data_IF_880292955767
#
_entry.id   IF_880292955767
#
_cell.length_a   1.000
_cell.length_b   1.000
_cell.length_c   1.000
_cell.angle_alpha   90.00
_cell.angle_beta   90.00
_cell.angle_gamma   90.00
#
_symmetry.space_group_name_H-M   'P 1'
#
loop_
_entity.id
_entity.type
_entity.pdbx_description
1 polymer ?
#
# COMPACT_ATOMS: atom_id res chain seq x y z
N UNK A 1 -31.38 9.07 5.24
CA UNK A 1 -29.75 9.48 5.84
C UNK A 1 -29.33 10.30 4.33
N UNK A 2 -28.31 10.84 4.76
CA UNK A 2 -27.35 11.58 4.04
C UNK A 2 -26.96 10.74 3.20
N UNK A 3 -26.75 10.97 1.84
CA UNK A 3 -25.63 10.24 0.80
C UNK A 3 -24.54 11.10 0.74
N UNK A 4 -23.04 10.08 0.96
CA UNK A 4 -22.19 10.41 0.75
C UNK A 4 -21.76 10.63 -0.52
N UNK A 5 -20.91 11.22 -1.01
CA UNK A 5 -21.02 11.39 -2.74
C UNK A 5 -19.41 11.08 -3.20
N UNK A 6 -18.96 9.78 -3.60
CA UNK A 6 -17.70 8.96 -3.73
C UNK A 6 -16.60 10.04 -4.24
N UNK A 7 -17.21 11.20 -5.16
CA UNK A 7 -16.36 12.07 -5.35
C UNK A 7 -15.49 12.74 -4.52
N UNK A 8 -16.17 12.57 -3.54
CA UNK A 8 -14.98 13.78 -2.17
C UNK A 8 -14.30 12.53 -1.72
N UNK A 9 -13.82 11.44 -1.53
CA UNK A 9 -13.40 10.74 -1.58
C UNK A 9 -11.57 10.33 -2.51
N UNK A 10 -10.28 10.75 -1.60
CA UNK A 10 -9.14 10.73 -2.48
C UNK A 10 -8.83 9.74 -2.07
N UNK A 11 -8.63 9.44 -0.81
CA UNK A 11 -7.77 8.09 0.02
C UNK A 11 -8.35 6.86 0.17
N UNK A 12 -8.46 5.42 -0.57
CA UNK A 12 -8.43 4.13 0.12
C UNK A 12 -7.47 3.49 0.98
N UNK A 13 -8.46 3.10 2.35
CA UNK A 13 -7.71 2.49 3.10
C UNK A 13 -8.40 1.12 2.88
N UNK A 14 -7.36 0.38 2.85
CA UNK A 14 -8.00 -1.53 2.73
C UNK A 14 -7.37 -1.90 3.70
N UNK A 15 -8.28 -2.72 4.80
CA UNK A 15 -8.20 -3.14 6.36
C UNK A 15 -8.34 -4.71 5.67
N UNK A 16 -8.39 -5.66 5.56
CA UNK A 16 -9.31 -6.73 5.35
C UNK A 16 -9.71 -7.25 6.13
N UNK A 17 -9.31 -7.79 7.45
CA UNK A 17 -9.74 -8.44 8.56
C UNK A 17 -10.28 -6.92 9.47
N UNK A 18 -11.23 -7.27 9.96
CA UNK A 18 -12.63 -6.59 10.82
C UNK A 18 -11.79 -5.75 11.66
N UNK A 19 -10.71 -6.59 12.54
CA UNK A 19 -9.85 -5.88 13.20
C UNK A 19 -8.83 -4.91 12.77
N UNK A 20 -8.59 -4.91 11.84
CA UNK A 20 -7.85 -3.77 11.00
C UNK A 20 -8.59 -2.66 10.61
N UNK A 21 -9.77 -3.21 9.58
CA UNK A 21 -10.95 -1.84 9.82
C UNK A 21 -11.30 -1.29 10.89
N UNK A 22 -11.41 -2.27 12.76
CA UNK A 22 -12.16 -1.20 13.72
C UNK A 22 -10.87 -0.77 14.21
N UNK A 23 -9.38 -0.53 14.14
CA UNK A 23 -8.36 0.29 14.27
C UNK A 23 -7.93 1.12 13.06
N UNK A 24 -8.75 1.10 11.77
CA UNK A 24 -8.63 2.19 10.77
C UNK A 24 -9.96 2.97 11.33
N UNK A 25 -10.88 2.63 11.39
CA UNK A 25 -12.11 3.47 12.67
C UNK A 25 -12.02 4.07 13.62
N UNK A 26 -10.76 3.81 14.28
CA UNK A 26 -10.07 4.63 15.47
C UNK A 26 -9.43 5.70 15.19
N UNK A 27 -8.97 5.40 14.17
CA UNK A 27 -7.43 6.56 13.53
C UNK A 27 -8.27 7.28 13.06
N UNK A 28 -9.58 7.88 12.43
CA UNK A 28 -10.21 8.64 11.69
C UNK A 28 -10.38 9.78 12.91
N UNK A 29 -10.32 10.93 12.33
CA UNK A 29 -10.43 12.11 13.14
C UNK A 29 -12.35 12.48 13.48
N UNK A 30 -12.59 12.53 12.07
CA UNK A 30 -14.13 12.19 12.36
C UNK A 30 -14.51 11.46 11.14
N UNK A 31 -15.60 10.37 11.58
CA UNK A 31 -16.31 9.59 11.17
C UNK A 31 -17.58 9.95 10.27
N UNK A 32 -18.19 10.10 9.16
CA UNK A 32 -18.93 10.88 8.60
C UNK A 32 -19.91 10.11 8.60
N UNK A 33 -21.32 10.76 8.80
CA UNK A 33 -22.37 10.26 9.01
C UNK A 33 -22.93 10.12 7.34
N UNK A 34 -23.62 8.95 7.17
CA UNK A 34 -24.34 8.72 5.69
C UNK A 34 -23.95 7.50 5.11
N UNK A 35 -24.06 7.31 4.39
CA UNK A 35 -24.04 5.66 3.22
C UNK A 35 -23.58 5.90 1.81
N UNK A 36 -22.76 5.57 1.35
CA UNK A 36 -22.80 5.53 -0.56
C UNK A 36 -23.91 4.90 -1.15
N UNK A 37 -24.17 5.32 -1.92
CA UNK A 37 -25.99 4.89 -3.05
C UNK A 37 -24.41 3.35 -3.54
N UNK A 38 -25.37 2.18 -3.48
CA UNK A 38 -25.03 0.88 -3.90
C UNK A 38 -25.86 0.53 -4.77
N UNK A 39 -25.40 0.08 -6.03
CA UNK A 39 -26.03 -0.53 -7.25
C UNK A 39 -25.98 -1.81 -6.42
N UNK A 40 -27.19 -2.34 -7.90
CA UNK A 40 -27.57 -4.11 -7.96
C UNK A 40 -26.18 -4.70 -8.76
N UNK A 41 -25.59 -5.71 -7.80
CA UNK A 41 -24.18 -6.38 -8.18
C UNK A 41 -23.14 -5.43 -7.79
N UNK A 42 -23.44 -4.59 -6.76
CA UNK A 42 -21.94 -4.68 -6.03
C UNK A 42 -21.93 -4.76 -4.79
N UNK A 43 -20.73 -5.24 -4.00
CA UNK A 43 -20.92 -6.34 -3.79
C UNK A 43 -19.78 -5.96 -2.00
N UNK A 44 -19.61 -4.54 -2.44
CA UNK A 44 -18.75 -3.99 -0.86
C UNK A 44 -19.68 -2.74 -0.19
N UNK A 45 -19.41 -3.04 0.83
CA UNK A 45 -19.96 -1.49 2.06
C UNK A 45 -18.76 -1.08 2.19
N UNK A 46 -18.78 0.57 2.56
CA UNK A 46 -17.37 1.06 2.40
C UNK A 46 -17.85 2.14 3.75
N UNK A 47 -16.71 2.35 4.58
CA UNK A 47 -16.98 3.46 5.71
C UNK A 47 -16.28 4.66 5.02
N UNK A 48 -16.69 6.04 5.92
CA UNK A 48 -15.77 6.98 5.15
C UNK A 48 -15.93 7.90 6.50
N UNK A 49 -14.61 8.87 6.26
CA UNK A 49 -14.59 10.10 7.18
C UNK A 49 -13.30 10.71 6.60
N UNK A 50 -13.21 11.77 7.55
CA UNK A 50 -11.71 12.37 7.51
C UNK A 50 -10.43 11.58 8.66
N UNK A 51 -9.27 12.03 8.18
CA UNK A 51 -8.10 11.80 8.19
C UNK A 51 -6.78 12.95 8.11
N UNK A 52 -6.14 13.37 9.19
CA UNK A 52 -5.06 15.02 8.89
C UNK A 52 -5.72 15.92 7.71
N UNK A 53 -6.62 16.16 7.58
CA UNK A 53 -7.30 16.53 6.55
C UNK A 53 -7.50 16.08 5.25
N UNK A 54 -7.90 14.79 4.91
CA UNK A 54 -8.25 14.18 3.76
C UNK A 54 -9.00 13.40 3.94
N UNK A 55 -10.32 13.19 3.16
CA UNK A 55 -11.60 12.60 3.39
C UNK A 55 -10.72 11.06 2.81
N UNK A 56 -11.01 10.12 3.94
CA UNK A 56 -10.61 8.65 3.60
C UNK A 56 -11.82 7.89 3.73
N UNK A 57 -11.53 6.68 2.63
CA UNK A 57 -13.14 5.66 2.78
C UNK A 57 -12.25 4.42 2.92
N UNK A 58 -12.77 3.88 4.23
CA UNK A 58 -12.37 2.41 4.77
C UNK A 58 -12.98 1.32 4.18
N UNK A 59 -12.14 0.41 3.58
CA UNK A 59 -12.85 -0.99 2.70
C UNK A 59 -12.38 -2.09 3.77
N UNK A 60 -12.78 -3.07 3.86
CA UNK A 60 -12.91 -4.33 4.38
C UNK A 60 -13.48 -5.57 3.52
N UNK A 61 -12.53 -7.00 3.79
CA UNK A 61 -13.49 -7.69 3.05
C UNK A 61 -14.51 -8.32 3.71
N UNK A 62 -15.75 -8.99 2.98
CA UNK A 62 -16.83 -9.64 3.48
C UNK A 62 -16.78 -10.21 4.55
N UNK A 63 -17.63 -10.53 5.67
CA UNK A 63 -17.21 -11.05 6.30
C UNK A 63 -17.80 -12.79 5.99
N UNK A 64 -16.80 -13.33 6.74
CA UNK A 64 -16.67 -14.91 6.62
C UNK A 64 -14.79 -15.43 5.76
N UNK A 65 -14.48 -14.56 5.79
CA UNK A 65 -12.50 -15.30 5.93
C UNK A 65 -11.90 -15.29 4.50
N UNK A 66 -13.18 -14.25 3.54
CA UNK A 66 -12.13 -14.13 2.53
C UNK A 66 -11.22 -13.30 2.31
N UNK A 67 -9.91 -13.83 2.84
CA UNK A 67 -8.27 -12.90 2.77
C UNK A 67 -7.90 -13.78 0.99
N UNK A 68 -7.02 -13.16 1.16
CA UNK A 68 -5.85 -13.45 0.00
C UNK A 68 -6.16 -12.55 -1.04
N UNK A 69 -5.01 -12.73 -1.95
CA UNK A 69 -4.74 -11.83 -3.06
C UNK A 69 -6.05 -11.75 -4.11
N UNK A 70 -6.56 -12.22 -4.33
CA UNK A 70 -8.18 -12.55 -5.13
C UNK A 70 -8.92 -11.69 -4.67
N UNK A 71 -8.97 -11.79 -3.32
CA UNK A 71 -10.16 -10.81 -2.50
C UNK A 71 -9.90 -9.68 -2.55
N UNK A 72 -8.40 -9.19 -2.17
CA UNK A 72 -8.00 -7.93 -2.54
C UNK A 72 -7.68 -6.65 -3.73
N UNK A 73 -7.72 -7.74 -4.63
CA UNK A 73 -7.49 -7.55 -6.20
C UNK A 73 -9.11 -7.15 -6.64
N UNK A 74 -10.19 -7.93 -6.07
CA UNK A 74 -11.72 -7.51 -6.56
C UNK A 74 -12.10 -6.22 -5.41
N UNK A 75 -11.84 -6.12 -4.07
CA UNK A 75 -11.84 -4.98 -3.88
C UNK A 75 -11.26 -3.49 -4.01
N UNK A 76 -10.15 -4.02 -4.32
CA UNK A 76 -9.91 -2.98 -5.24
C UNK A 76 -9.93 -2.14 -6.53
N UNK A 77 -10.27 -3.14 -7.53
CA UNK A 77 -11.04 -2.82 -8.37
C UNK A 77 -12.43 -2.47 -8.27
N UNK A 78 -13.36 -2.93 -7.28
CA UNK A 78 -14.40 -2.16 -6.93
C UNK A 78 -14.58 -0.33 -6.68
N UNK A 79 -13.91 -0.41 -5.72
CA UNK A 79 -13.31 0.85 -5.49
C UNK A 79 -12.71 1.74 -5.97
N UNK A 80 -11.45 1.24 -7.32
CA UNK A 80 -11.26 2.14 -8.11
C UNK A 80 -12.32 2.45 -9.57
N UNK A 81 -13.51 1.63 -9.06
CA UNK A 81 -14.89 2.16 -10.21
C UNK A 81 -15.20 3.26 -9.43
N UNK A 82 -15.54 2.77 -7.71
CA UNK A 82 -16.55 3.55 -7.54
C UNK A 82 -16.32 4.72 -6.69
N UNK A 83 -15.10 5.14 -6.20
CA UNK A 83 -14.28 6.27 -6.49
C UNK A 83 -13.73 7.02 -7.44
N UNK A 84 -14.63 8.17 -7.89
CA UNK A 84 -13.27 8.79 -9.01
C UNK A 84 -12.51 9.33 -9.08
N UNK A 85 -12.24 9.78 -8.02
CA UNK A 85 -11.30 11.08 -7.14
C UNK A 85 -10.21 10.09 -6.30
N UNK A 86 -10.02 8.67 -6.59
CA UNK A 86 -9.10 8.27 -5.84
C UNK A 86 -7.97 8.59 -6.25
N UNK A 87 -6.76 9.01 -5.83
CA UNK A 87 -5.58 9.17 -5.88
C UNK A 87 -4.70 8.17 -5.20
N UNK A 88 -4.70 7.56 -4.24
CA UNK A 88 -3.92 6.40 -3.57
C UNK A 88 -4.71 5.91 -2.60
N UNK A 89 -3.73 4.32 -2.43
CA UNK A 89 -4.75 3.58 -1.72
C UNK A 89 -3.61 3.73 -0.50
N UNK A 90 -3.71 2.56 0.63
CA UNK A 90 -2.93 2.32 1.94
C UNK A 90 -3.78 1.14 2.37
N UNK A 91 -2.96 0.00 1.73
CA UNK A 91 -3.03 -1.65 2.86
C UNK A 91 -2.57 -1.68 3.85
N UNK A 92 -3.18 -1.49 4.89
CA UNK A 92 -2.84 -1.38 6.53
C UNK A 92 -3.38 -2.78 6.87
N UNK A 93 -2.81 -3.61 7.88
CA UNK A 93 -3.27 -4.42 8.44
C UNK A 93 -1.71 -5.49 8.98
N UNK A 94 -2.07 -6.72 9.46
CA UNK A 94 -1.02 -7.42 9.96
C UNK A 94 -0.56 -8.49 9.42
N UNK A 95 1.23 -8.73 9.66
CA UNK A 95 1.96 -9.80 8.83
C UNK A 95 2.74 -10.46 9.52
N UNK A 96 3.32 -11.55 9.27
CA UNK A 96 3.88 -12.41 10.10
C UNK A 96 5.50 -11.46 9.92
N UNK A 97 6.44 -11.41 11.04
CA UNK A 97 7.54 -10.81 10.86
C UNK A 97 8.74 -11.63 10.51
N UNK A 98 9.83 -11.35 9.97
CA UNK A 98 10.81 -12.62 9.15
C UNK A 98 12.14 -11.68 9.80
N UNK A 99 12.58 -12.02 11.39
CA UNK A 99 13.65 -11.58 12.14
C UNK A 99 15.25 -12.25 11.04
N UNK A 100 15.95 -11.61 11.37
CA UNK A 100 17.39 -12.15 10.63
C UNK A 100 18.44 -12.02 11.50
N UNK A 101 18.23 -12.72 12.70
CA UNK A 101 19.73 -12.06 13.62
C UNK A 101 20.78 -12.90 13.28
N UNK A 102 21.22 -13.07 12.43
CA UNK A 102 22.70 -13.43 12.01
C UNK A 102 23.38 -12.52 11.34
N UNK A 103 22.32 -11.60 10.63
CA UNK A 103 22.63 -10.58 9.86
C UNK A 103 23.37 -9.71 10.52
N UNK A 104 24.42 -8.88 10.05
CA UNK A 104 25.42 -7.50 10.73
C UNK A 104 24.88 -6.32 9.62
N UNK A 105 24.39 -5.11 10.26
CA UNK A 105 23.52 -4.99 11.71
C UNK A 105 22.27 -5.87 11.92
N UNK A 106 22.27 -7.27 13.31
CA UNK A 106 21.13 -7.56 13.53
C UNK A 106 19.38 -6.97 12.77
N UNK A 107 18.46 -7.71 11.84
CA UNK A 107 17.24 -7.30 11.74
C UNK A 107 16.50 -8.18 13.17
N UNK A 108 16.19 -7.45 13.71
CA UNK A 108 15.67 -7.92 15.39
C UNK A 108 14.08 -7.19 15.02
N UNK A 109 13.20 -7.84 14.24
CA UNK A 109 11.72 -8.34 14.09
C UNK A 109 11.23 -8.33 15.00
N UNK A 110 10.45 -7.80 15.77
CA UNK A 110 9.54 -8.12 16.98
C UNK A 110 8.27 -7.83 16.96
N UNK A 111 7.53 -8.63 18.00
CA UNK A 111 6.07 -8.72 17.85
C UNK A 111 5.64 -7.01 17.87
N UNK A 112 4.87 -6.92 17.48
CA UNK A 112 4.01 -5.46 17.29
C UNK A 112 5.27 -4.20 16.56
N UNK A 113 6.32 -4.85 16.09
CA UNK A 113 7.07 -3.70 15.43
C UNK A 113 5.86 -3.25 13.90
N UNK A 114 5.99 -2.42 12.96
CA UNK A 114 5.73 -2.02 11.84
C UNK A 114 6.84 -2.21 10.70
N UNK A 115 5.79 -3.02 9.56
CA UNK A 115 6.45 -3.64 8.12
C UNK A 115 6.26 -2.77 7.57
N UNK A 116 7.16 -2.03 6.82
CA UNK A 116 6.50 -0.80 5.54
C UNK A 116 6.97 -1.59 4.07
N UNK A 117 6.42 -1.47 3.26
CA UNK A 117 6.45 -2.28 2.23
C UNK A 117 7.29 -0.73 0.95
N UNK A 118 8.69 -0.84 0.53
CA UNK A 118 9.21 0.26 -0.24
C UNK A 118 9.85 -0.88 -1.52
N UNK A 119 10.26 0.02 -2.14
CA UNK A 119 11.31 -0.89 -2.82
C UNK A 119 12.65 -1.01 -2.96
N UNK A 120 13.22 -1.85 -3.21
CA UNK A 120 14.74 -1.46 -2.78
C UNK A 120 15.43 -2.26 -4.04
N UNK A 121 16.67 -2.30 -4.01
CA UNK A 121 17.81 -2.66 -5.33
C UNK A 121 17.17 -3.69 -6.66
N UNK A 122 16.43 -4.41 -5.96
CA UNK A 122 16.06 -5.63 -7.36
C UNK A 122 14.25 -6.13 -6.66
N UNK A 123 13.31 -5.23 -5.76
CA UNK A 123 12.47 -5.32 -5.71
C UNK A 123 11.31 -4.03 -6.11
N UNK A 124 10.50 -4.73 -6.19
CA UNK A 124 9.15 -3.37 -6.14
C UNK A 124 8.72 -2.96 -4.63
N UNK A 125 9.50 -3.45 -3.50
CA UNK A 125 8.74 -3.39 -2.27
C UNK A 125 7.66 -4.37 -1.94
N UNK A 126 7.45 -5.38 -2.83
CA UNK A 126 5.96 -6.60 -2.63
C UNK A 126 6.55 -7.49 -3.26
N UNK A 127 6.36 -8.96 -2.86
CA UNK A 127 7.06 -9.70 -4.06
C UNK A 127 5.80 -10.76 -3.76
N UNK A 128 5.41 -11.41 -4.31
CA UNK A 128 4.65 -12.49 -5.06
C UNK A 128 5.06 -13.76 -4.67
N UNK A 129 4.86 -13.95 -3.10
CA UNK A 129 6.25 -15.18 -3.41
C UNK A 129 5.82 -16.70 -3.45
N UNK A 130 4.59 -16.89 -3.62
CA UNK A 130 3.68 -18.39 -4.36
C UNK A 130 3.40 -18.33 -5.73
N UNK A 131 3.81 -17.12 -6.69
CA UNK A 131 4.01 -17.19 -8.11
C UNK A 131 5.37 -17.54 -8.49
N UNK A 132 5.31 -19.05 -8.67
CA UNK A 132 6.73 -19.38 -9.13
C UNK A 132 6.23 -20.68 -9.79
N UNK A 133 7.79 -21.26 -10.17
CA UNK A 133 7.97 -22.55 -10.76
C UNK A 133 8.17 -23.59 -9.91
N UNK A 134 7.36 -25.08 -9.98
CA UNK A 134 7.68 -25.95 -9.31
C UNK A 134 8.58 -26.70 -10.03
N UNK A 135 9.88 -27.02 -10.23
CA UNK A 135 10.34 -27.64 -11.23
C UNK A 135 11.18 -29.38 -10.15
N UNK A 136 10.52 -29.51 -9.00
CA UNK A 136 10.33 -30.90 -8.54
C UNK A 136 11.99 -30.95 -7.32
N UNK A 137 12.32 -30.08 -7.42
CA UNK A 137 13.10 -30.15 -6.04
C UNK A 137 13.55 -29.08 -5.40
N UNK A 138 12.39 -29.45 -4.53
CA UNK A 138 11.95 -28.84 -3.21
C UNK A 138 12.38 -26.60 -3.29
N UNK A 139 12.68 -26.26 -4.41
CA UNK A 139 13.14 -24.84 -4.26
C UNK A 139 11.94 -24.12 -5.28
N UNK A 140 10.78 -23.30 -4.95
CA UNK A 140 10.41 -22.74 -5.62
C UNK A 140 11.38 -21.75 -5.98
N UNK A 141 10.78 -21.63 -7.74
CA UNK A 141 11.92 -20.69 -7.87
C UNK A 141 11.02 -19.48 -8.59
N UNK A 142 10.93 -18.58 -8.08
CA UNK A 142 9.76 -16.98 -8.58
C UNK A 142 9.99 -16.82 -10.05
N UNK A 143 8.64 -17.19 -10.60
CA UNK A 143 8.73 -16.16 -12.21
C UNK A 143 9.26 -14.70 -12.23
N UNK A 144 8.56 -14.09 -11.31
CA UNK A 144 8.75 -12.67 -11.50
C UNK A 144 9.73 -11.75 -10.44
N UNK A 145 10.13 -12.26 -9.63
CA UNK A 145 11.18 -11.76 -8.43
C UNK A 145 10.11 -10.58 -7.90
N UNK A 146 9.62 -9.99 -8.23
CA UNK A 146 8.41 -9.25 -8.10
C UNK A 146 8.48 -7.60 -8.75
N UNK A 147 9.04 -8.25 -10.20
CA UNK A 147 9.34 -6.83 -11.17
C UNK A 147 8.05 -6.51 -11.65
N UNK A 148 7.26 -7.47 -11.88
CA UNK A 148 6.24 -6.87 -12.15
C UNK A 148 4.73 -6.68 -11.01
N UNK A 149 4.91 -6.21 -9.89
CA UNK A 149 4.33 -5.86 -8.87
C UNK A 149 4.71 -4.19 -9.13
N UNK A 150 3.52 -3.15 -8.95
CA UNK A 150 3.89 -1.66 -9.02
C UNK A 150 4.74 -1.46 -7.64
N UNK A 151 5.59 -0.45 -7.70
CA UNK A 151 6.29 0.15 -6.40
C UNK A 151 5.39 0.74 -5.39
N UNK A 152 5.11 1.16 -4.40
CA UNK A 152 4.53 1.90 -3.83
C UNK A 152 4.57 3.39 -3.87
N UNK A 153 3.88 3.77 -4.21
CA UNK A 153 3.88 5.02 -4.96
C UNK A 153 3.99 6.26 -4.62
N UNK A 154 4.94 7.00 -5.13
CA UNK A 154 5.82 8.13 -4.60
C UNK A 154 5.04 9.15 -3.76
N UNK A 155 4.08 9.42 -3.82
CA UNK A 155 3.25 9.82 -2.51
C UNK A 155 3.72 9.81 -1.30
N UNK A 156 3.36 8.45 -1.12
CA UNK A 156 3.61 7.53 0.40
C UNK A 156 5.33 7.52 0.22
N UNK A 157 6.07 7.01 -0.44
CA UNK A 157 7.46 7.02 -0.20
C UNK A 157 8.01 8.54 0.18
N UNK A 158 7.80 9.50 -0.50
CA UNK A 158 7.64 10.72 0.14
C UNK A 158 7.63 11.26 1.71
N UNK A 159 6.24 10.72 1.76
CA UNK A 159 5.68 10.60 3.18
C UNK A 159 6.62 9.81 4.43
N UNK A 160 7.26 8.83 3.84
CA UNK A 160 7.75 7.67 4.48
C UNK A 160 9.23 8.61 4.37
N UNK A 161 9.50 9.08 3.29
CA UNK A 161 11.23 9.93 3.68
C UNK A 161 10.73 11.13 4.70
N UNK A 162 10.18 11.69 4.58
CA UNK A 162 9.68 12.75 5.81
C UNK A 162 10.09 12.10 7.28
N UNK A 163 8.91 11.28 7.38
CA UNK A 163 9.10 10.72 8.75
C UNK A 163 10.75 10.01 9.23
N UNK A 164 11.36 9.56 8.24
CA UNK A 164 12.95 9.07 8.37
C UNK A 164 13.68 10.41 9.20
N UNK A 165 13.56 11.42 8.69
CA UNK A 165 14.51 12.30 8.73
C UNK A 165 14.14 12.63 10.23
N UNK A 166 13.06 11.99 10.68
CA UNK A 166 12.94 12.43 12.37
C UNK A 166 13.98 11.13 13.04
N UNK A 167 14.58 10.45 12.36
CA UNK A 167 15.99 9.39 13.16
C UNK A 167 16.04 9.39 14.04
N UNK A 168 16.24 9.21 15.51
CA UNK A 168 15.90 7.87 15.83
C UNK A 168 14.60 8.16 16.45
N UNK A 169 13.64 9.42 16.43
CA UNK A 169 13.16 9.46 17.21
C UNK A 169 11.46 9.43 16.08
N UNK A 170 11.85 8.45 15.38
CA UNK A 170 10.15 8.06 14.46
C UNK A 170 9.33 7.64 14.70
N UNK A 171 9.88 7.04 15.99
CA UNK A 171 8.39 6.24 16.50
C UNK A 171 7.24 7.05 17.33
N UNK A 172 8.21 8.05 17.95
CA UNK A 172 7.34 9.43 18.53
C UNK A 172 6.02 10.24 17.45
N UNK A 173 6.76 10.30 16.23
CA UNK A 173 5.11 10.39 15.17
C UNK A 173 4.56 9.98 14.94
N UNK A 174 4.45 8.64 15.01
CA UNK A 174 3.07 7.69 14.77
C UNK A 174 2.55 7.28 16.55
N UNK A 175 3.40 7.33 17.48
CA UNK A 175 2.91 6.28 18.63
C UNK A 175 1.93 7.61 19.41
N UNK A 176 2.07 9.04 19.04
CA UNK A 176 0.85 9.33 19.66
C UNK A 176 -0.68 9.43 19.04
N UNK A 177 -0.63 8.54 18.07
CA UNK A 177 -1.60 8.22 16.98
C UNK A 177 -2.71 7.11 18.08
N UNK A 178 -1.35 5.94 18.51
CA UNK A 178 -1.68 4.75 19.24
C UNK A 178 -1.98 4.76 20.57
N UNK A 179 -1.60 6.34 20.88
CA UNK A 179 -2.06 7.21 22.78
C UNK A 179 -3.27 7.21 22.36
N UNK A 180 -3.74 7.80 21.44
CA UNK A 180 -5.67 8.44 21.35
C UNK A 180 -6.34 7.10 22.12
N UNK A 181 -5.97 6.01 21.10
CA UNK A 181 -6.97 5.39 20.61
C UNK A 181 -6.63 4.18 21.36
N UNK A 182 -5.60 3.72 22.24
CA UNK A 182 -5.16 1.92 22.83
C UNK A 182 -6.57 2.13 23.76
N UNK A 183 -7.00 2.92 24.59
CA UNK A 183 -7.98 3.41 25.49
C UNK A 183 -9.56 3.00 25.44
N UNK A 184 -9.65 3.10 23.98
CA UNK A 184 -11.01 2.89 23.10
C UNK A 184 -11.44 1.38 23.59
N UNK A 185 -12.07 1.27 23.99
CA UNK A 185 -12.94 -0.14 24.33
C UNK A 185 -14.45 0.04 23.09
N UNK A 186 -13.97 -0.52 22.09
CA UNK A 186 -15.28 -0.79 21.22
C UNK A 186 -15.80 -1.85 20.55
N UNK A 187 -15.49 -3.42 21.67
CA UNK A 187 -15.61 -4.69 21.36
C UNK A 187 -15.32 -4.96 22.83
N UNK A 188 -15.17 -6.48 22.74
CA UNK A 188 -14.34 -7.22 23.59
C UNK A 188 -13.07 -7.21 23.56
N UNK A 189 -12.42 -6.65 22.68
CA UNK A 189 -10.77 -6.82 22.12
C UNK A 189 -10.14 -5.45 22.62
N UNK A 190 -9.34 -5.66 23.09
CA UNK A 190 -8.11 -4.51 23.84
C UNK A 190 -7.02 -4.56 22.86
N UNK A 191 -6.59 -2.99 22.47
CA UNK A 191 -5.34 -2.63 21.21
C UNK A 191 -4.20 -2.81 22.39
N UNK A 192 -3.99 -3.01 23.59
CA UNK A 192 -2.99 -2.94 24.63
C UNK A 192 -1.99 -3.92 23.80
N UNK A 193 -0.90 -3.45 24.36
CA UNK A 193 0.39 -4.25 24.19
C UNK A 193 0.36 -5.47 24.81
N UNK A 194 0.50 -6.77 24.76
CA UNK A 194 0.43 -7.90 24.82
C UNK A 194 1.43 -7.93 26.40
N UNK A 195 2.52 -7.02 25.86
CA UNK A 195 4.18 -7.33 27.09
C UNK A 195 5.38 -8.24 25.86
N UNK A 196 6.16 -7.58 26.41
CA UNK A 196 7.88 -8.27 26.02
C UNK A 196 7.80 -9.96 26.18
N UNK A 197 7.47 -9.88 27.25
CA UNK A 197 8.04 -11.15 28.08
C UNK A 197 6.86 -12.28 27.05
N UNK A 198 5.84 -11.92 26.39
CA UNK A 198 5.04 -13.16 25.43
C UNK A 198 5.60 -12.80 24.19
N UNK A 199 6.32 -11.58 23.88
CA UNK A 199 7.53 -11.89 22.63
C UNK A 199 8.16 -13.27 22.49
N UNK A 200 7.87 -14.39 21.96
CA UNK A 200 8.44 -15.26 21.85
C UNK A 200 8.77 -15.80 20.46
N UNK A 201 10.43 -15.73 19.94
CA UNK A 201 10.74 -16.37 18.98
C UNK A 201 11.43 -18.10 18.73
N UNK A 202 10.26 -18.55 17.74
CA UNK A 202 11.05 -20.09 17.65
C UNK A 202 12.30 -19.64 16.45
N UNK A 203 13.11 -20.83 16.63
CA UNK A 203 14.07 -21.10 15.52
C UNK A 203 14.80 -22.40 15.60
N UNK A 204 14.85 -23.36 14.50
CA UNK A 204 15.00 -24.63 14.29
C UNK A 204 16.40 -24.79 14.22
N UNK A 205 16.87 -25.82 14.94
CA UNK A 205 17.91 -26.06 14.43
C UNK A 205 18.74 -27.35 13.57
N UNK A 206 19.69 -27.76 13.31
CA UNK A 206 20.00 -28.17 11.98
C UNK A 206 19.32 -29.89 12.44
N UNK A 207 19.23 -30.29 13.28
CA UNK A 207 18.26 -31.58 13.16
C UNK A 207 16.54 -31.23 13.59
N UNK A 208 15.95 -30.04 13.40
CA UNK A 208 14.40 -29.65 13.46
C UNK A 208 14.31 -29.74 14.84
N UNK A 209 15.22 -29.29 15.70
CA UNK A 209 14.51 -29.40 16.96
C UNK A 209 14.11 -27.96 17.01
N UNK A 210 13.40 -27.43 17.87
CA UNK A 210 12.68 -25.85 18.21
C UNK A 210 13.57 -25.62 19.45
N UNK A 211 13.82 -24.43 19.82
CA UNK A 211 14.18 -23.72 20.40
C UNK A 211 13.68 -22.27 20.51
N UNK A 212 13.58 -21.81 22.10
CA UNK A 212 13.29 -20.10 22.29
C UNK A 212 14.54 -19.67 21.86
N UNK A 213 14.24 -18.54 20.79
CA UNK A 213 15.44 -17.34 21.20
C UNK A 213 15.89 -16.44 22.14
N UNK A 214 16.60 -16.52 23.07
CA UNK A 214 16.45 -15.05 24.03
C UNK A 214 17.12 -13.88 23.82
N UNK A 215 16.00 -13.28 23.83
CA UNK A 215 16.28 -11.73 23.13
C UNK A 215 15.77 -11.07 24.67
N UNK A 216 16.61 -10.19 24.75
CA UNK A 216 17.00 -8.80 25.71
C UNK A 216 15.82 -8.30 25.43
N UNK A 217 15.22 -7.32 26.59
CA UNK A 217 13.75 -6.72 26.34
C UNK A 217 14.52 -5.25 26.00
N UNK A 218 13.51 -4.66 25.06
CA UNK A 218 13.87 -3.23 24.63
C UNK A 218 13.38 -2.37 25.63
N UNK A 219 14.34 -1.11 25.28
CA UNK A 219 13.67 0.24 26.43
C UNK A 219 12.46 0.72 25.43
N UNK A 220 11.60 1.16 26.85
CA UNK A 220 10.58 1.54 26.51
C UNK A 220 9.86 2.23 25.06
N UNK A 221 11.30 3.27 24.81
CA UNK A 221 11.18 4.32 24.38
C UNK A 221 11.71 3.56 22.80
N UNK A 222 11.99 2.22 22.86
CA UNK A 222 12.19 1.33 20.83
C UNK A 222 11.38 0.52 21.31
N UNK A 223 10.19 -0.03 22.14
CA UNK A 223 9.26 -0.97 22.32
C UNK A 223 9.13 -1.33 20.71
N UNK A 224 8.80 -0.34 19.90
CA UNK A 224 8.41 -0.97 18.68
C UNK A 224 8.77 -0.01 17.40
N UNK A 225 9.73 -0.61 16.73
CA UNK A 225 10.63 -0.09 15.97
C UNK A 225 9.62 -0.51 14.34
N UNK A 226 9.98 0.21 13.03
CA UNK A 226 9.88 0.53 12.09
C UNK A 226 10.99 -0.20 11.10
N UNK A 227 10.26 -1.17 10.24
CA UNK A 227 11.61 -2.04 9.10
C UNK A 227 10.74 -1.47 8.17
N UNK A 228 11.47 -1.20 7.38
CA UNK A 228 11.51 -0.79 5.63
C UNK A 228 12.31 -1.74 4.77
N UNK A 229 11.37 -2.65 3.87
CA UNK A 229 12.08 -3.64 2.65
C UNK A 229 10.73 -4.20 1.97
N UNK A 230 11.36 -5.03 1.32
CA UNK A 230 10.60 -5.86 0.38
C UNK A 230 9.42 -6.56 1.32
N UNK A 231 7.82 -6.88 1.29
CA UNK A 231 7.00 -7.75 1.76
C UNK A 231 6.95 -8.54 1.19
N UNK A 232 6.68 -10.12 1.49
CA UNK A 232 6.29 -11.20 0.45
C UNK A 232 4.54 -11.48 0.62
N UNK A 233 3.77 -11.59 -0.08
CA UNK A 233 2.51 -11.67 -0.20
C UNK A 233 2.58 -12.96 -1.14
N UNK A 234 1.15 -13.60 -0.43
CA UNK A 234 0.49 -14.94 -1.42
C UNK A 234 -0.67 -15.46 -0.53
N UNK A 235 -1.11 -16.09 -1.39
CA UNK A 235 -2.35 -16.92 -0.91
C UNK A 235 -2.36 -17.97 0.34
N UNK A 236 -1.08 -18.38 0.31
CA UNK A 236 -0.62 -19.09 1.76
C UNK A 236 -0.59 -18.44 2.96
N UNK A 237 -1.50 -19.01 4.17
CA UNK A 237 -1.19 -19.05 5.15
C UNK A 237 0.38 -19.65 5.59
N UNK A 238 1.37 -19.03 5.91
CA UNK A 238 2.89 -19.90 6.55
C UNK A 238 3.00 -20.03 7.38
N UNK A 239 3.05 -21.15 8.22
CA UNK A 239 3.34 -21.44 9.22
C UNK A 239 4.54 -22.79 9.26
N UNK A 240 5.42 -22.78 8.60
CA UNK A 240 6.62 -23.12 8.10
C UNK A 240 7.81 -22.66 8.63
N UNK A 241 8.53 -22.74 9.68
CA UNK A 241 9.96 -21.77 9.78
C UNK A 241 10.83 -21.65 9.24
N UNK A 242 11.31 -22.67 8.24
CA UNK A 242 12.03 -23.37 7.44
C UNK A 242 11.84 -22.74 5.95
N UNK A 243 10.70 -22.61 5.40
CA UNK A 243 9.94 -22.40 4.36
C UNK A 243 10.48 -20.70 4.19
N UNK A 244 9.81 -20.26 5.36
CA UNK A 244 9.80 -18.79 5.90
C UNK A 244 11.53 -18.10 6.07
N UNK A 245 12.59 -19.03 6.21
CA UNK A 245 13.46 -18.47 6.29
C UNK A 245 14.48 -18.82 5.21
N UNK A 246 13.95 -19.58 3.88
CA UNK A 246 14.32 -19.68 2.50
C UNK A 246 13.66 -18.28 2.07
N UNK A 247 12.80 -18.00 2.33
CA UNK A 247 12.11 -16.97 1.28
C UNK A 247 13.06 -15.44 1.80
N UNK A 248 13.14 -15.60 2.85
CA UNK A 248 13.72 -14.09 3.68
C UNK A 248 15.40 -14.24 3.20
N UNK A 249 16.03 -15.25 3.14
CA UNK A 249 17.40 -15.35 2.85
C UNK A 249 17.65 -15.03 1.73
N UNK A 250 16.85 -15.88 0.70
CA UNK A 250 16.50 -15.84 -0.63
C UNK A 250 16.60 -14.46 -1.50
N UNK A 251 15.50 -14.06 -0.64
CA UNK A 251 14.04 -12.47 -1.48
C UNK A 251 14.64 -11.55 -0.66
N UNK A 252 15.69 -11.20 0.52
CA UNK A 252 15.78 -10.56 1.51
C UNK A 252 14.44 -9.90 2.68
N UNK A 253 13.54 -10.49 2.01
CA UNK A 253 11.94 -10.60 2.74
C UNK A 253 11.75 -9.75 4.06
N UNK A 254 10.94 -9.10 4.78
CA UNK A 254 11.05 -8.44 5.60
C UNK A 254 9.82 -8.72 6.83
N UNK A 255 8.82 -9.72 5.71
CA UNK A 255 7.70 -10.11 6.45
C UNK A 255 6.68 -10.54 5.15
N UNK A 256 5.40 -11.31 6.02
CA UNK A 256 4.25 -12.42 5.26
C UNK A 256 3.21 -12.05 5.21
N UNK A 257 2.80 -11.65 4.23
CA UNK A 257 1.10 -11.31 4.18
C UNK A 257 0.46 -11.91 2.91
N UNK A 258 -1.19 -11.35 2.88
CA UNK A 258 -2.13 -12.27 2.03
C UNK A 258 -2.48 -11.09 0.96
N UNK A 259 -2.62 -9.97 0.64
CA UNK A 259 -3.37 -9.25 -0.19
C UNK A 259 -2.43 -8.46 -0.96
N UNK A 260 -1.42 -7.72 -0.67
CA UNK A 260 -0.50 -6.78 -1.45
C UNK A 260 0.00 -7.50 -2.81
N UNK A 261 -0.31 -8.56 -3.22
CA UNK A 261 0.34 -8.60 -4.78
C UNK A 261 -1.00 -8.75 -5.30
N UNK A 262 -2.46 -8.77 -5.14
CA UNK A 262 -3.52 -8.44 -5.57
C UNK A 262 -3.87 -6.97 -5.71
N UNK A 263 -3.22 -6.48 -4.88
CA UNK A 263 -3.86 -4.95 -4.70
C UNK A 263 -2.80 -3.71 -5.89
N UNK A 264 -0.98 -4.53 -5.85
CA UNK A 264 -0.40 -3.33 -6.26
C UNK A 264 -0.18 -2.48 -7.88
N UNK A 265 -1.26 -3.67 -8.77
CA UNK A 265 -1.00 -3.41 -9.85
C UNK A 265 -2.85 -2.75 -10.40
N UNK A 266 -3.52 -2.55 -9.54
CA UNK A 266 -5.17 -2.11 -9.55
C UNK A 266 -5.18 -0.78 -9.10
N UNK A 267 -4.44 -0.40 -8.22
CA UNK A 267 -4.42 0.66 -7.41
C UNK A 267 -3.28 1.17 -7.31
N UNK A 268 -2.84 2.98 -7.33
CA UNK A 268 -1.45 3.36 -6.82
C UNK A 268 -1.45 3.06 -4.97
N UNK A 269 -0.82 2.17 -4.47
CA UNK A 269 -1.26 1.58 -3.06
C UNK A 269 0.23 1.54 -2.34
N UNK A 270 0.44 2.06 -1.09
CA UNK A 270 1.17 1.66 0.13
C UNK A 270 1.12 0.76 0.96
N UNK A 271 2.26 -0.02 1.42
CA UNK A 271 1.82 -1.51 2.02
C UNK A 271 2.42 -1.12 3.96
N UNK A 272 1.29 -1.32 4.77
CA UNK A 272 1.37 -0.93 6.12
C UNK A 272 1.30 -2.11 7.16
N UNK A 273 2.44 -2.44 7.41
CA UNK A 273 1.86 -3.97 8.13
C UNK A 273 2.38 -4.02 9.41
N UNK A 274 1.63 -4.66 10.84
CA UNK A 274 1.84 -4.74 12.23
C UNK A 274 2.26 -6.45 12.00
N UNK A 275 3.99 -6.21 13.19
CA UNK A 275 3.71 -7.74 13.01
C UNK A 275 3.05 -8.14 14.31
N UNK A 276 2.40 -9.44 14.08
CA UNK A 276 1.14 -10.44 14.95
C UNK A 276 1.71 -11.90 15.16
N UNK A 277 2.85 -12.08 14.51
CA UNK A 277 3.41 -13.67 14.52
C UNK A 277 4.78 -13.71 13.72
N UNK A 278 5.51 -14.76 13.62
CA UNK A 278 6.73 -15.28 13.09
C UNK A 278 6.68 -16.48 11.61
N UNK A 279 5.28 -16.52 11.08
CA UNK A 279 5.54 -17.12 10.23
C UNK A 279 5.57 -18.82 10.56
N UNK A 280 5.33 -19.21 11.89
CA UNK A 280 5.29 -20.68 12.17
C UNK A 280 4.20 -21.00 12.84
N UNK A 281 4.63 -22.31 14.10
CA UNK A 281 3.56 -22.36 14.70
C UNK A 281 2.83 -22.55 16.01
N UNK A 282 3.37 -21.44 16.09
CA UNK A 282 3.32 -20.74 17.55
C UNK A 282 2.54 -19.03 17.85
N UNK A 283 1.58 -19.39 16.59
CA UNK A 283 0.48 -17.99 16.13
C UNK A 283 0.21 -17.82 17.78
N UNK A 284 0.34 -16.57 18.26
CA UNK A 284 -0.67 -15.99 19.73
C UNK A 284 -1.52 -14.83 18.62
N UNK A 285 -2.67 -14.97 18.89
CA UNK A 285 -3.54 -14.24 18.54
C UNK A 285 -3.87 -13.03 19.49
N UNK A 286 -3.15 -12.89 20.52
CA UNK A 286 -3.43 -11.51 21.59
C UNK A 286 -2.43 -10.31 20.89
N UNK A 287 -1.49 -10.84 19.92
CA UNK A 287 -0.99 -9.52 19.37
C UNK A 287 -1.41 -9.02 18.25
N UNK A 288 -2.45 -9.68 17.63
CA UNK A 288 -2.84 -8.90 16.74
C UNK A 288 -3.80 -7.84 16.77
N UNK A 289 -4.82 -7.49 17.47
CA UNK A 289 -5.29 -6.14 18.23
C UNK A 289 -4.22 -5.26 17.87
N UNK A 290 -2.73 -5.21 18.78
CA UNK A 290 -2.06 -4.27 18.71
C UNK A 290 -1.18 -4.09 17.48
N UNK A 291 -0.64 -5.20 16.93
CA UNK A 291 -0.45 -4.77 15.64
C UNK A 291 -0.78 -4.16 14.69
N UNK A 292 -1.96 -4.58 14.51
CA UNK A 292 -2.99 -3.50 13.66
C UNK A 292 -3.00 -2.00 14.20
N UNK A 293 -3.05 -1.72 15.68
CA UNK A 293 -3.10 -0.61 16.14
C UNK A 293 -1.94 0.41 15.63
N UNK A 294 -0.96 -0.84 15.82
CA UNK A 294 0.37 -0.08 15.55
C UNK A 294 0.85 0.67 13.74
N UNK A 295 -0.07 -0.90 12.89
CA UNK A 295 0.09 -0.49 11.38
C UNK A 295 -0.78 0.44 11.38
N UNK A 296 -2.05 0.91 11.68
CA UNK A 296 -2.68 1.74 11.84
C UNK A 296 -2.61 2.87 12.10
N UNK A 297 -1.90 3.61 13.05
CA UNK A 297 -1.07 4.26 13.58
C UNK A 297 0.11 4.73 12.54
N UNK A 298 1.52 3.97 12.26
CA UNK A 298 1.82 4.33 10.80
C UNK A 298 1.37 4.85 10.07
N UNK A 299 0.61 4.38 9.43
CA UNK A 299 -0.51 4.47 8.10
C UNK A 299 -1.05 6.09 8.71
N UNK A 300 -1.26 6.15 9.67
CA UNK A 300 -2.21 7.72 9.68
C UNK A 300 -0.89 8.87 9.90
N UNK A 301 0.69 8.30 10.72
CA UNK A 301 1.64 9.16 10.62
C UNK A 301 2.03 9.75 9.35
N UNK A 302 1.76 8.52 8.26
CA UNK A 302 2.02 8.69 6.57
C UNK A 302 1.03 10.30 6.35
N UNK A 303 -0.06 10.45 6.46
CA UNK A 303 -1.48 10.80 5.92
C UNK A 303 -1.18 12.40 6.81
N UNK A 304 -0.76 12.34 7.36
CA UNK A 304 0.10 13.60 8.14
C UNK A 304 1.30 13.72 8.00
N UNK A 305 1.72 13.79 6.65
CA UNK A 305 2.81 14.29 5.99
C UNK A 305 2.71 14.54 4.69
N UNK A 306 1.31 14.47 4.40
CA UNK A 306 0.86 14.58 3.37
C UNK A 306 0.04 15.91 3.28
N UNK A 307 0.34 16.79 2.19
CA UNK A 307 -0.36 17.89 2.39
C UNK A 307 -1.77 18.33 1.82
N UNK A 308 -2.83 18.07 2.57
CA UNK A 308 -4.63 17.80 2.21
C UNK A 308 -4.39 18.56 0.86
N UNK A 309 -5.10 18.42 -0.50
CA UNK A 309 -5.36 18.97 -1.59
C UNK A 309 -5.83 20.78 -0.91
N UNK A 310 -5.34 21.27 -1.65
CA UNK A 310 -6.33 22.44 -1.18
C UNK A 310 -7.34 22.55 -2.19
N UNK A 311 -8.76 22.80 -2.08
CA UNK A 311 -9.64 23.12 -2.65
C UNK A 311 -9.51 24.33 -3.69
N UNK A 312 -10.01 24.06 -4.92
CA UNK A 312 -10.10 24.67 -5.97
C UNK A 312 -10.57 25.90 -5.77
N UNK A 313 -10.71 26.74 -5.29
CA UNK A 313 -11.53 28.02 -4.52
C UNK A 313 -11.48 28.87 -3.02
N UNK A 314 -10.95 28.22 -2.28
CA UNK A 314 -10.46 29.51 -1.42
C UNK A 314 -9.40 30.46 -1.83
N UNK A 315 -10.47 31.31 -1.40
CA UNK A 315 -9.67 32.87 -1.48
C UNK A 315 -8.66 33.50 -1.36
N UNK A 316 -7.99 33.86 -2.42
CA UNK A 316 -6.73 34.71 -1.88
C UNK A 316 -6.53 35.67 -0.92
N UNK A 317 -5.74 35.37 0.21
CA UNK A 317 -5.71 36.39 1.51
C UNK A 317 -5.61 37.71 0.69
N UNK A 318 -6.25 38.28 1.00
CA UNK A 318 -6.22 39.83 0.90
C UNK A 318 -5.19 40.31 1.72
N UNK A 319 -3.85 40.94 0.58
CA UNK A 319 -3.06 41.40 1.52
C UNK A 319 -4.05 42.80 1.99
N UNK A 320 -3.69 42.90 3.35
CA UNK A 320 -4.06 44.18 3.90
C UNK A 320 -3.31 45.69 2.98
N UNK A 321 -3.74 46.71 2.11
CA UNK A 321 -3.05 47.54 1.80
C UNK A 321 -2.76 48.34 3.12
N UNK A 322 -2.12 48.61 3.84
CA UNK A 322 -1.35 49.76 4.58
C UNK A 322 -1.11 51.13 3.48
N UNK A 323 -2.52 51.91 3.68
CA UNK A 323 -2.23 53.32 3.25
C UNK A 323 -1.29 53.66 3.87
N UNK A 324 -0.42 54.88 3.25
CA UNK A 324 0.27 55.84 3.35
C UNK A 324 0.59 56.59 2.43
N UNK A 325 -0.50 57.54 2.81
CA UNK A 325 -0.64 58.57 2.22
C UNK A 325 0.40 59.71 2.09
N UNK A 326 0.88 59.91 1.12
CA UNK A 326 1.57 61.04 0.79
C UNK A 326 1.99 62.21 -0.43
N UNK A 327 1.55 63.52 -0.15
CA UNK A 327 0.81 64.39 -1.16
C UNK A 327 1.76 64.54 -2.53
N UNK A 328 1.32 64.93 -3.50
CA UNK A 328 1.54 65.61 -4.51
C UNK A 328 2.70 66.53 -4.76
N UNK A 329 3.11 66.44 -5.91
CA UNK A 329 3.72 67.27 -6.49
C UNK A 329 3.81 67.72 -8.57
N UNK A 330 2.82 68.54 -9.19
CA UNK A 330 2.63 68.85 -10.51
C UNK A 330 4.07 69.34 -10.38
N UNK A 331 4.58 68.81 -11.88
CA UNK A 331 5.42 69.61 -13.03
C UNK A 331 5.52 68.75 -14.23
N UNK A 332 4.66 69.26 -14.91
CA UNK A 332 4.78 70.01 -16.14
C UNK A 332 5.96 70.02 -17.57
N UNK A 333 5.92 69.67 -18.67
CA UNK A 333 6.59 70.14 -19.69
C UNK A 333 7.74 69.19 -20.21
N UNK A 334 7.50 69.01 -21.78
CA UNK A 334 8.33 69.21 -22.61
C UNK A 334 8.17 67.83 -23.54
N UNK A 335 7.30 68.37 -24.57
CA UNK A 335 7.70 67.62 -26.00
C UNK A 335 9.19 67.88 -26.48
N UNK A 336 9.30 66.84 -27.63
CA UNK A 336 10.05 66.98 -29.02
C UNK A 336 9.92 65.99 -29.31
N UNK A 337 9.44 66.20 -30.37
CA UNK A 337 9.44 65.50 -31.70
C UNK A 337 10.18 64.69 -32.18
N UNK A 338 10.55 64.04 -33.13
CA UNK A 338 11.01 63.80 -34.61
C UNK A 338 12.23 62.83 -34.48
N UNK A 339 11.90 61.62 -35.51
CA UNK A 339 12.47 61.09 -36.76
C UNK A 339 13.26 60.25 -37.28
N UNK A 340 12.69 59.47 -38.34
CA UNK A 340 13.64 58.79 -39.21
C UNK A 340 14.20 57.35 -39.08
N UNK A 341 13.68 56.58 -39.54
CA UNK A 341 14.61 56.11 -40.73
C UNK A 341 15.08 54.47 -40.16
N UNK A 342 15.02 53.36 -40.86
CA UNK A 342 14.21 52.78 -42.23
C UNK A 342 14.74 51.03 -42.25
N UNK A 343 13.97 50.60 -43.29
CA UNK A 343 13.78 49.67 -44.08
C UNK A 343 14.96 48.56 -43.44
N UNK A 344 14.64 47.29 -43.48
CA UNK A 344 14.79 46.24 -44.36
C UNK A 344 14.17 44.83 -43.99
N UNK A 345 13.63 44.24 -44.63
CA UNK A 345 13.26 42.55 -45.15
C UNK A 345 13.67 41.50 -44.54
N UNK A 346 12.11 40.92 -44.34
CA UNK A 346 12.14 39.47 -45.14
C UNK A 346 12.72 38.66 -44.84
N UNK A 347 12.64 37.74 -44.11
CA UNK A 347 12.63 35.94 -45.08
C UNK A 347 11.73 35.33 -44.19
N UNK A 348 10.23 35.02 -44.84
CA UNK A 348 9.70 33.86 -44.60
C UNK A 348 10.28 32.95 -45.22
N UNK A 349 10.13 31.45 -44.46
CA UNK A 349 10.96 30.68 -44.84
C UNK A 349 9.13 29.54 -45.04
N UNK A 350 8.73 29.06 -46.01
CA UNK A 350 7.44 28.17 -46.10
C UNK A 350 7.87 26.82 -45.44
N UNK A 351 6.59 25.88 -44.93
CA UNK A 351 6.65 24.60 -45.07
C UNK A 351 6.58 23.99 -46.77
N UNK A 352 6.73 22.97 -46.16
CA UNK A 352 7.00 21.71 -47.70
C UNK A 352 5.88 20.66 -46.98
N UNK A 353 4.87 20.42 -48.47
CA UNK A 353 4.05 20.12 -47.95
C UNK A 353 4.51 18.24 -48.14
N UNK A 354 3.14 17.52 -47.44
CA UNK A 354 2.71 16.12 -47.97
C UNK A 354 3.25 15.78 -48.88
N UNK A 355 3.92 14.44 -48.89
CA UNK A 355 4.10 13.45 -49.94
C UNK A 355 3.55 12.20 -49.63
N UNK A 356 2.69 11.79 -50.15
CA UNK A 356 1.77 10.04 -50.25
C UNK A 356 3.30 9.17 -51.03
N UNK A 357 3.16 7.84 -50.05
CA UNK A 357 3.66 6.95 -50.96
C UNK A 357 2.93 5.81 -50.02
N UNK A 358 2.72 5.29 -50.86
CA UNK A 358 2.03 3.99 -51.33
C UNK A 358 2.75 2.73 -50.63
N UNK A 359 1.97 1.49 -49.87
CA UNK A 359 1.92 0.58 -50.01
C UNK A 359 3.17 -0.06 -49.91
N UNK A 360 3.71 -1.51 -48.88
CA UNK A 360 4.45 -2.31 -49.54
C UNK A 360 4.92 -3.32 -48.12
N UNK A 361 4.44 -4.56 -48.46
CA UNK A 361 5.28 -5.27 -47.64
C UNK A 361 4.90 -6.09 -46.26
N UNK A 362 4.11 -6.57 -45.99
CA UNK A 362 3.76 -7.49 -44.86
C UNK A 362 4.80 -8.59 -45.03
N UNK A 363 6.20 -8.79 -43.88
CA UNK A 363 5.87 -9.96 -43.78
C UNK A 363 5.77 -10.73 -42.35
N UNK A 364 5.44 -11.87 -42.98
CA UNK A 364 4.92 -12.93 -42.42
C UNK A 364 6.26 -13.64 -41.89
N UNK A 365 5.64 -13.46 -40.15
CA UNK A 365 6.88 -14.54 -39.66
C UNK A 365 6.15 -15.82 -39.40
N UNK A 366 6.44 -16.72 -39.65
CA UNK A 366 5.88 -18.49 -39.48
C UNK A 366 6.81 -18.99 -38.52
N UNK A 367 5.52 -18.73 -37.54
CA UNK A 367 5.81 -19.50 -36.50
C UNK A 367 5.47 -21.31 -36.75
N UNK A 368 6.12 -22.25 -36.75
CA UNK A 368 6.14 -23.25 -36.78
C UNK A 368 6.08 -23.90 -35.35
N UNK A 369 4.38 -24.50 -34.84
CA UNK A 369 4.50 -24.68 -33.71
C UNK A 369 3.85 -26.43 -33.91
N UNK A 370 3.71 -27.57 -33.50
CA UNK A 370 3.00 -28.26 -33.49
C UNK A 370 1.73 -28.11 -32.56
N UNK A 371 0.37 -27.87 -33.11
CA UNK A 371 -0.87 -28.32 -32.05
C UNK A 371 -1.51 -29.18 -33.00
N UNK A 372 -2.18 -29.75 -32.03
CA UNK A 372 -2.95 -30.95 -32.69
C UNK A 372 -4.25 -30.10 -32.79
N UNK A 373 -5.20 -29.83 -34.18
CA UNK A 373 -6.22 -30.11 -33.88
C UNK A 373 -6.80 -31.10 -33.58
N UNK A 374 -8.08 -31.00 -32.48
CA UNK A 374 -8.92 -31.84 -32.45
C UNK A 374 -10.50 -30.82 -33.17
N UNK A 375 -11.05 -31.17 -34.19
CA UNK A 375 -12.14 -31.29 -34.69
C UNK A 375 -12.66 -32.51 -34.18
N UNK A 376 -13.81 -32.40 -33.31
CA UNK A 376 -14.46 -33.57 -33.66
C UNK A 376 -15.84 -33.76 -32.35
N UNK A 377 -17.32 -33.60 -32.80
CA UNK A 377 -18.23 -33.52 -32.45
C UNK A 377 -18.38 -35.08 -31.92
N UNK A 378 -18.65 -35.46 -30.36
CA UNK A 378 -18.45 -36.72 -30.01
C UNK A 378 -18.83 -36.35 -28.50
N UNK A 379 -20.55 -37.09 -28.34
CA UNK A 379 -21.07 -36.88 -26.93
C UNK A 379 -19.89 -37.56 -26.18
N UNK A 380 -19.90 -37.32 -25.09
CA UNK A 380 -18.75 -38.58 -24.22
C UNK A 380 -20.17 -38.83 -23.07
N UNK A 381 -20.99 -39.83 -22.69
CA UNK A 381 -21.71 -40.76 -22.18
C UNK A 381 -20.54 -40.72 -20.82
N UNK A 382 -20.42 -40.39 -19.03
CA UNK A 382 -19.69 -41.11 -18.53
C UNK A 382 -21.08 -42.17 -17.77
N UNK A 383 -21.07 -43.07 -17.51
CA UNK A 383 -21.33 -44.24 -16.85
C UNK A 383 -20.78 -44.52 -15.86
N UNK A 384 -20.81 -44.91 -14.37
CA UNK A 384 -19.76 -45.42 -13.68
C UNK A 384 -20.24 -44.76 -12.14
N UNK A 385 -21.23 -45.60 -11.72
CA UNK A 385 -21.20 -45.57 -9.87
C UNK A 385 -20.35 -46.09 -9.32
N UNK A 386 -20.47 -44.90 -8.55
CA UNK A 386 -18.74 -45.56 -7.18
C UNK A 386 -19.70 -45.52 -6.20
N UNK A 387 -20.24 -46.41 -5.35
CA UNK A 387 -20.76 -46.12 -4.10
C UNK A 387 -19.04 -46.91 -2.94
N UNK A 388 -19.55 -45.55 -1.89
CA UNK A 388 -18.93 -45.36 -0.75
C UNK A 388 -19.47 -46.38 0.31
N UNK A 389 -18.45 -47.16 0.81
CA UNK A 389 -18.93 -47.81 2.59
C UNK A 389 -17.93 -47.20 3.38
#
# INVERSE_FOLDING_TARGET
>A
MQNLRPENYSILWIAPLEIEAQAALLMLDHRHDGKFPVDRGDDYVFQAGDMCGHNVVIATLPAGQEYGTGSAAAIASQAKKFFPSLWFGLLVGVAAGLPDLARDPPRDIRLGDVLVGIPDVDSSGTIAYDLGRDDGDDELELLRQGHILAQTVPVVRSAIGSIKLDSPAEAAVFLKYYENMKNERRSNVTFLDPGQDRDKLFQLDNDGTEHIVHREPRPDTQRTLVWYGPIGSGEKLMKNAKRRDQLRDKYGIIGLEMEAAGVMNRIPVGVVRGVCGYADNHKNWDWQPYASAMAAAYAKAILSQIPSSREPGGSAVSRSETSANEKSKKRDRGDITDEDGDITTRKKRKRPSRATRTSAGRSIAKFSGQGNQITGSGSISIGGSQTFN
#
